data_IF_977136333733
#
_entry.id   IF_977136333733
#
_cell.length_a   1.000
_cell.length_b   1.000
_cell.length_c   1.000
_cell.angle_alpha   90.00
_cell.angle_beta   90.00
_cell.angle_gamma   90.00
#
_symmetry.space_group_name_H-M   'P 1'
#
loop_
_entity.id
_entity.type
_entity.pdbx_description
1 polymer ?
#
# COMPACT_ATOMS: atom_id res chain seq x y z
N UNK A 1 -18.19 -10.40 15.20
CA UNK A 1 -16.66 -10.80 15.21
C UNK A 1 -15.83 -9.99 13.90
N UNK A 2 -16.20 -10.11 13.22
CA UNK A 2 -15.57 -8.84 11.74
C UNK A 2 -15.16 -7.76 12.24
N UNK A 3 -16.48 -7.17 12.29
CA UNK A 3 -16.86 -5.73 13.17
C UNK A 3 -16.01 -5.10 14.39
N UNK A 4 -15.53 -6.52 15.20
CA UNK A 4 -14.80 -6.45 16.11
C UNK A 4 -13.49 -6.37 15.76
N UNK A 5 -13.15 -6.69 15.23
CA UNK A 5 -11.66 -6.90 14.34
C UNK A 5 -11.43 -5.91 13.55
N UNK A 6 -12.41 -5.16 13.10
CA UNK A 6 -12.65 -3.74 12.58
C UNK A 6 -11.85 -2.71 13.50
N UNK A 7 -12.65 -2.79 14.67
CA UNK A 7 -12.90 -1.85 15.56
C UNK A 7 -11.61 -1.50 16.23
N UNK A 8 -11.01 -2.63 16.80
CA UNK A 8 -10.33 -3.31 18.14
C UNK A 8 -8.92 -3.34 17.36
N UNK A 9 -8.53 -3.82 16.13
CA UNK A 9 -7.13 -4.39 16.19
C UNK A 9 -6.50 -4.21 14.90
N UNK A 10 -5.43 -3.44 15.16
CA UNK A 10 -4.27 -2.99 14.51
C UNK A 10 -3.59 -4.35 13.54
N UNK A 11 -3.60 -3.64 12.43
CA UNK A 11 -3.16 -4.85 11.74
C UNK A 11 -1.77 -4.60 10.95
N UNK A 12 -0.90 -5.18 10.78
CA UNK A 12 0.58 -4.91 9.73
C UNK A 12 0.04 -5.19 8.59
N UNK A 13 0.45 -3.91 7.37
CA UNK A 13 0.33 -4.00 5.99
C UNK A 13 1.65 -4.16 5.62
N UNK A 14 1.49 -5.25 4.72
CA UNK A 14 2.96 -5.30 3.86
C UNK A 14 2.45 -5.18 2.99
N UNK A 15 3.59 -4.37 1.83
CA UNK A 15 3.19 -3.67 1.28
C UNK A 15 4.36 -3.60 -0.61
N UNK A 16 4.29 -4.17 -1.32
CA UNK A 16 5.01 -4.60 -2.28
C UNK A 16 5.07 -3.76 -3.56
N UNK A 17 5.98 -2.76 -4.40
CA UNK A 17 5.36 -2.07 -4.84
C UNK A 17 6.51 -2.32 -6.25
N UNK A 18 6.31 -2.78 -7.42
CA UNK A 18 7.11 -3.45 -8.47
C UNK A 18 6.98 -2.09 -9.73
N UNK A 19 8.25 -1.66 -10.40
CA UNK A 19 8.12 -0.11 -10.95
C UNK A 19 9.11 -0.89 -12.36
N UNK A 20 8.74 -0.73 -13.59
CA UNK A 20 9.76 -0.90 -14.31
C UNK A 20 10.83 0.06 -14.57
N UNK A 21 11.95 -0.27 -14.98
CA UNK A 21 13.23 0.73 -15.40
C UNK A 21 13.37 0.28 -17.26
N UNK A 22 13.46 1.26 -17.51
CA UNK A 22 13.97 1.39 -18.98
C UNK A 22 15.67 0.87 -19.05
N UNK A 23 16.50 0.95 -18.37
CA UNK A 23 18.10 0.80 -18.21
C UNK A 23 18.41 0.03 -17.53
N UNK A 24 19.69 0.08 -17.72
CA UNK A 24 20.19 -0.56 -15.96
C UNK A 24 20.71 0.68 -15.39
N UNK A 25 20.65 1.50 -15.49
CA UNK A 25 20.72 3.30 -14.46
C UNK A 25 19.95 2.95 -13.44
N UNK A 26 19.39 3.36 -12.70
CA UNK A 26 18.60 3.61 -11.62
C UNK A 26 17.33 4.77 -11.98
N UNK A 27 16.70 4.41 -12.64
CA UNK A 27 15.69 5.25 -12.92
C UNK A 27 14.96 6.13 -11.74
N UNK A 28 15.15 5.09 -10.99
CA UNK A 28 14.03 5.54 -9.64
C UNK A 28 15.36 5.35 -8.03
N UNK A 29 15.37 5.94 -7.60
CA UNK A 29 16.17 6.02 -6.17
C UNK A 29 15.39 5.51 -5.08
N UNK A 30 15.33 3.88 -4.73
CA UNK A 30 14.94 3.19 -4.00
C UNK A 30 14.19 3.61 -2.70
N UNK A 31 15.35 4.65 -2.07
CA UNK A 31 15.09 5.12 -0.35
C UNK A 31 13.88 6.15 -0.74
N UNK A 32 14.06 7.04 -2.16
CA UNK A 32 13.36 8.32 -2.46
C UNK A 32 11.73 7.82 -2.65
N UNK A 33 11.94 6.58 -3.51
CA UNK A 33 10.71 5.91 -4.04
C UNK A 33 9.74 5.47 -2.57
N UNK A 34 10.73 4.85 -1.42
CA UNK A 34 9.99 4.54 -0.45
C UNK A 34 9.00 5.56 0.33
N UNK A 35 10.24 6.57 0.21
CA UNK A 35 9.57 7.62 1.24
C UNK A 35 8.35 8.11 0.95
N UNK A 36 7.88 8.47 -0.41
CA UNK A 36 7.40 9.29 -1.01
C UNK A 36 5.92 8.62 -1.42
N UNK A 37 6.02 6.80 -1.42
CA UNK A 37 4.82 5.69 -1.12
C UNK A 37 4.27 6.21 0.51
N UNK A 38 4.88 5.85 1.63
CA UNK A 38 4.91 6.11 2.71
C UNK A 38 4.19 7.64 2.99
N UNK A 39 4.90 8.42 2.50
CA UNK A 39 4.14 9.87 2.62
C UNK A 39 2.90 10.10 1.80
N UNK A 40 2.72 9.50 1.17
CA UNK A 40 1.34 9.40 0.15
C UNK A 40 0.08 8.59 1.32
N UNK A 41 0.56 7.48 2.03
CA UNK A 41 -0.15 6.70 2.20
C UNK A 41 -0.47 7.22 3.63
N UNK A 42 0.17 7.78 4.24
CA UNK A 42 0.39 9.02 5.46
C UNK A 42 -0.76 9.86 5.49
N UNK A 43 -0.86 10.55 4.12
CA UNK A 43 -1.22 11.53 3.72
C UNK A 43 -2.50 11.69 3.53
N UNK A 44 -2.72 10.65 2.89
CA UNK A 44 -4.56 10.09 2.70
C UNK A 44 -4.94 9.17 3.73
N UNK A 45 -4.31 8.12 4.10
CA UNK A 45 -4.94 7.93 5.28
C UNK A 45 -4.82 7.67 6.75
N UNK A 46 -4.04 8.72 7.07
CA UNK A 46 -3.78 9.14 8.38
C UNK A 46 -5.27 9.05 9.14
N UNK A 47 -5.40 8.51 9.89
CA UNK A 47 -6.38 9.61 11.09
C UNK A 47 -6.02 9.64 12.18
N UNK A 48 -6.54 10.63 12.88
CA UNK A 48 -6.09 11.32 14.02
C UNK A 48 -6.84 10.99 15.61
N UNK A 49 -7.91 10.22 14.90
CA UNK A 49 -8.36 9.47 16.39
C UNK A 49 -7.72 8.31 16.75
N UNK A 50 -7.43 7.57 15.61
CA UNK A 50 -6.81 6.10 16.09
C UNK A 50 -5.37 6.22 15.80
N UNK A 51 -4.68 7.56 15.42
CA UNK A 51 -3.34 7.75 15.48
C UNK A 51 -2.47 6.52 14.87
N UNK A 52 -3.22 6.19 13.48
CA UNK A 52 -2.69 5.13 12.81
C UNK A 52 -3.16 5.14 11.35
N UNK A 53 -2.84 4.55 9.96
CA UNK A 53 -3.32 4.75 8.91
C UNK A 53 -4.44 3.71 9.06
N UNK A 54 -5.61 4.30 8.54
CA UNK A 54 -6.66 3.59 8.73
C UNK A 54 -7.68 3.36 7.10
N UNK A 55 -7.70 2.50 6.72
CA UNK A 55 -8.18 1.72 5.33
C UNK A 55 -9.38 1.62 5.11
N UNK A 56 -10.37 1.48 6.09
CA UNK A 56 -11.69 1.73 6.42
C UNK A 56 -11.89 0.17 5.94
N UNK A 57 -12.70 0.25 5.31
CA UNK A 57 -13.32 -0.85 4.50
C UNK A 57 -12.58 -1.52 3.12
N UNK A 58 -11.51 -1.09 2.79
CA UNK A 58 -10.38 -1.23 1.33
C UNK A 58 -10.53 -2.64 1.95
N UNK A 59 -10.60 -3.49 0.62
CA UNK A 59 -9.73 -4.88 0.75
C UNK A 59 -8.20 -4.04 0.00
N UNK A 60 -7.42 -5.53 0.05
CA UNK A 60 -5.75 -5.27 -0.23
C UNK A 60 -6.26 -4.95 -1.54
N UNK A 61 -6.62 -5.84 -2.44
CA UNK A 61 -6.67 -5.46 -4.05
C UNK A 61 -7.34 -3.96 -4.00
N UNK A 62 -8.11 -3.39 -3.35
CA UNK A 62 -8.31 -1.70 -3.52
C UNK A 62 -7.43 -0.97 -3.24
N UNK A 63 -6.16 -1.09 -2.08
CA UNK A 63 -5.56 -0.29 -1.38
C UNK A 63 -4.26 -0.67 -2.53
N UNK A 64 -4.39 -1.93 -3.38
CA UNK A 64 -2.55 -1.90 -4.36
C UNK A 64 -3.31 -1.44 -5.16
N UNK A 65 -4.46 -1.18 -6.08
CA UNK A 65 -4.93 -0.79 -7.12
C UNK A 65 -4.63 1.02 -6.86
N UNK A 66 -4.52 1.72 -5.62
CA UNK A 66 -4.62 2.97 -5.44
C UNK A 66 -3.49 3.05 -5.52
N UNK A 67 -2.44 2.63 -5.18
CA UNK A 67 -0.57 2.49 -5.01
C UNK A 67 -0.37 2.72 -6.81
N UNK A 68 -0.84 1.86 -7.32
CA UNK A 68 -0.47 1.15 -8.51
C UNK A 68 -0.80 2.34 -9.71
N UNK A 69 -2.06 3.08 -9.22
CA UNK A 69 -2.62 4.10 -10.02
C UNK A 69 -2.13 5.34 -9.79
N UNK A 70 -1.57 5.55 -8.98
CA UNK A 70 -0.73 6.73 -8.01
C UNK A 70 0.30 6.66 -8.67
N UNK A 71 1.22 6.02 -8.22
CA UNK A 71 2.71 5.70 -8.15
C UNK A 71 3.22 5.41 -9.64
N UNK A 72 2.32 5.20 -10.94
CA UNK A 72 2.45 4.45 -12.20
C UNK A 72 3.04 2.92 -11.78
N UNK A 73 2.88 2.27 -10.85
CA UNK A 73 3.51 0.85 -11.34
C UNK A 73 3.43 -0.18 -11.96
N UNK A 74 4.24 -1.46 -12.01
CA UNK A 74 3.85 -2.37 -13.03
C UNK A 74 2.73 -3.38 -12.43
N UNK A 75 3.14 -3.44 -10.98
CA UNK A 75 2.30 -4.50 -9.87
C UNK A 75 2.58 -3.85 -8.66
N UNK A 76 1.38 -4.11 -8.35
CA UNK A 76 1.16 -3.52 -6.67
C UNK A 76 0.82 -5.03 -5.66
N UNK A 77 1.43 -5.19 -4.64
CA UNK A 77 0.77 -6.63 -3.69
C UNK A 77 0.53 -6.07 -2.54
N UNK A 78 -0.27 -5.82 -1.60
CA UNK A 78 -0.35 -5.59 -0.48
C UNK A 78 -1.13 -6.63 0.55
N UNK A 79 -0.88 -6.80 1.96
CA UNK A 79 -1.01 -8.33 2.28
C UNK A 79 -1.45 -7.45 3.91
N UNK A 80 -2.39 -7.86 4.35
CA UNK A 80 -2.92 -7.84 5.86
C UNK A 80 -2.35 -9.04 6.39
N UNK A 81 -1.29 -8.33 7.89
CA UNK A 81 -0.84 -9.31 8.14
C UNK A 81 0.70 -10.41 7.68
N UNK A 82 0.16 -10.19 6.61
CA UNK A 82 1.09 -11.30 5.73
C UNK A 82 0.78 -12.52 5.07
N UNK A 83 -0.62 -12.79 5.53
CA UNK A 83 -1.68 -13.88 4.92
C UNK A 83 -2.16 -14.40 3.70
N UNK A 84 -2.82 -13.26 3.38
CA UNK A 84 -2.97 -13.12 2.22
C UNK A 84 -3.06 -11.67 1.36
N UNK A 85 -2.60 -12.12 0.41
CA UNK A 85 -2.26 -10.77 -0.78
C UNK A 85 -2.87 -10.20 -2.07
N UNK A 86 -3.18 -9.17 -2.15
CA UNK A 86 -3.76 -8.61 -2.82
C UNK A 86 -3.31 -8.16 -4.06
N UNK A 87 -3.00 -8.56 -5.23
CA UNK A 87 -2.06 -7.96 -6.17
C UNK A 87 -2.92 -7.67 -7.23
N UNK A 88 -2.88 -6.60 -7.75
CA UNK A 88 -2.93 -6.14 -8.79
C UNK A 88 -1.99 -5.43 -10.19
N UNK A 89 -2.06 -6.06 -11.50
CA UNK A 89 -0.89 -5.66 -12.46
C UNK A 89 -1.66 -4.38 -12.88
N UNK A 90 -0.08 -3.78 -13.56
CA UNK A 90 -0.66 -3.21 -15.00
C UNK A 90 -1.42 -3.59 -16.45
N UNK A 91 -2.36 -3.13 -16.78
CA UNK A 91 -2.63 -3.91 -18.05
C UNK A 91 -1.49 -3.08 -19.45
#
# INVERSE_FOLDING_TARGET
EVLYLKHLHRHTFQIECTAEVTHGDRDIEFIEFKHKVKEYIARKYYDKHFKCCNFGSMSCEMISEDLLTEFGLSKCSVSEDGEFWGIVYAN
#
